data_IF_811155946418
#
_entry.id   IF_811155946418
#
_cell.length_a   1.000
_cell.length_b   1.000
_cell.length_c   1.000
_cell.angle_alpha   90.00
_cell.angle_beta   90.00
_cell.angle_gamma   90.00
#
_symmetry.space_group_name_H-M   'P 1'
#
loop_
_entity.id
_entity.type
_entity.pdbx_description
1 polymer ?
#
# COMPACT_ATOMS: atom_id res chain seq x y z
N UNK A 1 -13.13 -9.12 -3.45
CA UNK A 1 -13.32 -7.67 -3.45
C UNK A 1 -14.36 -7.18 -2.95
N UNK A 2 -15.49 -8.07 -2.66
CA UNK A 2 -16.23 -7.91 -1.06
C UNK A 2 -15.33 -7.35 0.01
N UNK A 3 -13.97 -8.22 0.73
CA UNK A 3 -13.37 -7.09 1.55
C UNK A 3 -13.08 -5.64 1.48
N UNK A 4 -12.57 -5.86 0.35
CA UNK A 4 -12.13 -4.35 -0.39
C UNK A 4 -13.61 -3.22 -0.62
N UNK A 5 -14.42 -3.32 -0.70
CA UNK A 5 -16.19 -3.42 -0.68
C UNK A 5 -16.42 -2.34 0.41
N UNK A 6 -16.38 -3.83 1.88
CA UNK A 6 -17.00 -3.84 3.29
C UNK A 6 -16.05 -2.86 3.68
N UNK A 7 -14.82 -2.57 3.89
CA UNK A 7 -13.87 -2.04 4.51
C UNK A 7 -13.82 -0.17 4.10
N UNK A 8 -14.02 0.25 5.33
CA UNK A 8 -14.13 2.35 4.68
C UNK A 8 -12.32 2.33 4.71
N UNK A 9 -11.41 1.66 5.20
CA UNK A 9 -9.68 1.64 5.59
C UNK A 9 -9.34 0.61 5.11
N UNK A 10 -8.43 1.17 4.13
CA UNK A 10 -7.33 -0.41 3.37
C UNK A 10 -5.69 0.08 3.73
N UNK A 11 -5.22 -0.76 4.43
CA UNK A 11 -3.89 -0.58 4.70
C UNK A 11 -3.27 -1.60 3.50
N UNK A 12 -2.45 -1.17 3.12
CA UNK A 12 -1.46 -1.98 1.62
C UNK A 12 0.31 -1.61 2.42
N UNK A 13 0.55 -3.11 2.81
CA UNK A 13 2.15 -3.20 3.66
C UNK A 13 2.68 -3.98 2.14
N UNK A 14 3.70 -3.91 1.88
CA UNK A 14 5.14 -4.25 0.77
C UNK A 14 5.90 -3.94 0.92
N UNK A 15 6.98 -5.37 1.17
CA UNK A 15 8.23 -5.26 1.21
C UNK A 15 8.71 -4.76 -0.29
N UNK A 16 10.23 -4.51 -0.27
CA UNK A 16 10.61 -4.44 -1.06
C UNK A 16 11.36 -5.82 -1.83
N UNK A 17 11.31 -6.07 -3.12
CA UNK A 17 11.77 -7.73 -3.73
C UNK A 17 12.10 -7.06 -5.04
N UNK A 18 13.41 -7.03 -5.28
CA UNK A 18 14.12 -6.25 -6.10
C UNK A 18 13.53 -4.66 -6.66
N UNK A 19 13.64 -3.86 -5.98
CA UNK A 19 13.55 -2.89 -5.87
C UNK A 19 11.45 -2.34 -6.29
N UNK A 20 10.73 -3.35 -5.98
CA UNK A 20 9.59 -3.15 -6.34
C UNK A 20 8.39 -3.57 -5.38
N UNK A 21 7.01 -3.92 -5.44
CA UNK A 21 6.23 -4.73 -4.63
C UNK A 21 6.69 -5.81 -5.69
N UNK A 22 6.11 -7.16 -4.18
CA UNK A 22 6.42 -8.43 -4.93
C UNK A 22 5.18 -8.52 -6.08
N UNK A 23 6.01 -9.78 -6.51
CA UNK A 23 5.30 -10.54 -7.78
C UNK A 23 3.92 -10.58 -7.42
N UNK A 24 3.80 -11.39 -5.86
CA UNK A 24 2.48 -11.67 -5.51
C UNK A 24 1.45 -10.78 -5.20
N UNK A 25 1.43 -9.46 -4.72
CA UNK A 25 1.40 -8.05 -4.89
C UNK A 25 0.61 -7.60 -5.97
N UNK A 26 1.83 -7.67 -7.25
CA UNK A 26 1.50 -7.32 -8.23
C UNK A 26 0.27 -8.16 -9.09
N UNK A 27 0.77 -9.56 -8.79
CA UNK A 27 -0.82 -10.92 -9.90
C UNK A 27 -2.12 -10.29 -8.73
N UNK A 28 -1.72 -9.87 -7.64
CA UNK A 28 -3.32 -9.13 -7.47
C UNK A 28 -4.23 -8.50 -7.86
N UNK A 29 -2.95 -7.26 -7.71
CA UNK A 29 -3.64 -5.68 -8.70
C UNK A 29 -4.21 -6.42 -10.23
N UNK A 30 -3.41 -7.44 -11.00
CA UNK A 30 -3.76 -7.71 -12.06
C UNK A 30 -5.12 -8.50 -11.82
N UNK A 31 -5.32 -8.55 -11.05
CA UNK A 31 -6.81 -9.88 -10.90
C UNK A 31 -7.58 -8.43 -10.75
N UNK A 32 -7.03 -7.22 -9.64
CA UNK A 32 -8.38 -6.28 -9.49
C UNK A 32 -8.25 -5.33 -11.04
N UNK A 33 -8.02 -5.63 -12.00
CA UNK A 33 -8.44 -4.99 -12.63
C UNK A 33 -10.00 -4.94 -13.50
N UNK A 34 -10.52 -5.63 -13.47
CA UNK A 34 -12.42 -5.36 -13.90
C UNK A 34 -12.60 -4.59 -12.45
N UNK A 35 -12.19 -3.94 -12.00
CA UNK A 35 -12.61 -2.38 -11.08
C UNK A 35 -12.01 -1.65 -11.05
N UNK A 36 -11.02 -1.53 -12.00
CA UNK A 36 -9.86 -0.15 -12.17
C UNK A 36 -10.97 0.59 -13.17
N UNK A 37 -10.52 1.89 -13.05
CA UNK A 37 -11.10 2.86 -13.77
C UNK A 37 -10.50 3.24 -15.33
N UNK A 38 -9.68 2.39 -15.62
CA UNK A 38 -9.15 2.53 -16.82
C UNK A 38 -9.49 1.32 -17.72
N UNK A 39 -10.11 0.25 -17.25
CA UNK A 39 -10.73 -0.47 -17.69
C UNK A 39 -12.65 -0.41 -18.18
N UNK A 40 -13.08 -0.72 -19.44
CA UNK A 40 -14.62 -0.36 -19.65
C UNK A 40 -15.32 -1.81 -20.10
N UNK A 41 -16.29 -2.23 -20.02
CA UNK A 41 -16.82 -1.51 -18.78
C UNK A 41 -16.10 -1.87 -17.10
N UNK A 42 -16.17 -1.22 -16.44
CA UNK A 42 -15.58 -1.84 -14.72
C UNK A 42 -16.79 -1.34 -13.84
N UNK A 43 -16.37 -2.40 -13.21
CA UNK A 43 -17.30 -2.54 -11.59
C UNK A 43 -16.40 -1.49 -11.12
N UNK A 44 -17.31 -1.44 -9.41
CA UNK A 44 -16.71 -0.29 -8.78
C UNK A 44 -16.82 -0.65 -7.12
N UNK A 45 -16.09 -0.28 -6.53
CA UNK A 45 -16.66 -1.00 -4.83
C UNK A 45 -16.69 0.71 -4.04
N UNK A 46 -17.21 0.80 -3.70
CA UNK A 46 -18.39 1.55 -2.42
C UNK A 46 -17.23 2.58 -2.35
N UNK A 47 -18.09 3.90 -2.42
CA UNK A 47 -16.78 5.34 -2.49
C UNK A 47 -16.57 5.37 -1.38
N UNK A 48 -15.66 6.63 -0.67
CA UNK A 48 -15.46 6.94 0.15
C UNK A 48 -14.13 6.35 1.16
N UNK A 49 -13.72 5.27 0.17
CA UNK A 49 -12.29 4.56 1.18
C UNK A 49 -11.04 5.20 1.32
N UNK A 50 -10.16 4.63 2.61
CA UNK A 50 -8.97 5.85 3.00
C UNK A 50 -7.92 4.50 2.95
N UNK A 51 -7.14 4.70 1.99
CA UNK A 51 -5.77 4.26 1.81
C UNK A 51 -4.64 4.80 2.49
N UNK A 52 -4.30 3.28 3.01
CA UNK A 52 -2.59 4.01 3.73
C UNK A 52 -1.79 3.05 3.41
N UNK A 53 -0.72 3.39 2.88
CA UNK A 53 0.39 2.90 2.13
C UNK A 53 2.02 2.51 2.64
N UNK A 54 2.62 1.61 3.15
CA UNK A 54 3.45 1.22 3.78
C UNK A 54 4.35 0.43 3.40
N UNK A 55 5.87 0.77 3.27
CA UNK A 55 6.73 0.09 2.35
C UNK A 55 7.95 0.04 3.47
N UNK A 56 8.51 -1.71 3.66
CA UNK A 56 9.89 -2.00 4.10
C UNK A 56 10.55 -2.48 3.54
N UNK A 57 11.92 -1.99 3.75
CA UNK A 57 13.22 -2.80 2.78
C UNK A 57 14.42 -2.32 3.64
N UNK A 58 14.86 -3.40 3.58
CA UNK A 58 16.78 -3.85 3.68
C UNK A 58 17.75 -2.69 3.78
N UNK A 59 17.56 -1.86 2.20
CA UNK A 59 18.01 -0.68 2.33
C UNK A 59 17.98 0.06 2.84
N UNK A 60 19.16 1.41 2.70
CA UNK A 60 18.66 2.22 3.66
C UNK A 60 18.04 3.80 2.79
N UNK A 61 17.89 3.45 1.47
CA UNK A 61 17.29 4.29 0.85
C UNK A 61 15.58 4.51 0.48
N UNK A 62 15.57 5.77 1.24
CA UNK A 62 13.71 6.43 1.42
C UNK A 62 13.61 6.59 0.37
N UNK A 63 13.97 7.09 -1.18
CA UNK A 63 13.62 6.83 -2.41
C UNK A 63 13.15 5.87 -3.30
N UNK A 64 13.92 4.89 -2.73
CA UNK A 64 12.99 3.78 -3.43
C UNK A 64 12.01 2.82 -2.62
N UNK A 65 11.74 3.64 -1.31
CA UNK A 65 10.58 2.86 -0.19
C UNK A 65 9.51 4.29 -1.23
N UNK A 66 9.83 5.26 -1.64
CA UNK A 66 8.44 5.95 -2.13
C UNK A 66 8.49 5.48 -3.49
N UNK A 67 9.48 4.46 -4.33
CA UNK A 67 8.62 3.85 -5.45
C UNK A 67 7.85 2.83 -5.11
N UNK A 68 7.85 2.12 -4.21
CA UNK A 68 6.88 1.08 -3.87
C UNK A 68 5.61 1.47 -3.58
N UNK A 69 5.22 2.87 -2.74
CA UNK A 69 5.00 3.55 -1.95
C UNK A 69 3.72 3.87 -3.54
N UNK A 70 4.68 4.85 -4.21
CA UNK A 70 3.65 5.23 -5.48
C UNK A 70 3.59 3.89 -6.48
N UNK A 71 4.10 2.80 -6.58
CA UNK A 71 3.35 1.56 -6.70
C UNK A 71 1.73 1.28 -6.34
N UNK A 72 1.81 1.03 -4.94
CA UNK A 72 0.68 0.71 -4.09
C UNK A 72 -0.63 2.01 -4.59
N UNK A 73 -0.29 3.60 -4.22
CA UNK A 73 -0.91 4.70 -4.56
C UNK A 73 -1.98 4.91 -6.14
N UNK A 74 -0.70 3.96 -6.75
CA UNK A 74 -1.26 4.04 -8.28
C UNK A 74 -1.98 3.29 -8.27
N UNK A 75 -1.95 1.87 -7.74
CA UNK A 75 -3.18 1.42 -7.44
C UNK A 75 -4.68 1.72 -7.04
N UNK A 76 -4.06 2.04 -5.54
CA UNK A 76 -5.71 2.94 -5.23
C UNK A 76 -6.12 3.88 -5.95
N UNK A 77 -5.46 4.65 -7.43
CA UNK A 77 -5.89 5.59 -7.83
C UNK A 77 -6.81 4.90 -8.90
N UNK A 78 -6.53 3.55 -9.29
CA UNK A 78 -7.06 2.76 -10.06
C UNK A 78 -8.98 2.28 -9.49
N UNK A 79 -8.53 2.33 -7.98
CA UNK A 79 -9.72 1.78 -7.36
C UNK A 79 -10.71 2.66 -6.55
N UNK A 80 -10.10 4.07 -7.32
CA UNK A 80 -10.42 5.14 -6.99
C UNK A 80 -11.02 5.28 -5.26
N UNK A 81 -9.44 5.23 -4.43
CA UNK A 81 -9.32 4.78 -2.81
C UNK A 81 -8.46 6.28 -2.83
N UNK A 82 -8.96 6.84 -1.68
CA UNK A 82 -8.05 8.40 -1.47
C UNK A 82 -7.09 7.70 -0.88
N UNK A 83 -5.89 8.12 -1.34
CA UNK A 83 -4.51 8.18 -0.43
C UNK A 83 -4.63 8.90 1.01
N UNK A 84 -4.43 8.30 1.38
CA UNK A 84 -4.66 9.16 3.03
C UNK A 84 -3.24 9.67 4.17
N UNK A 85 -2.42 8.86 4.26
CA UNK A 85 -0.88 8.64 4.57
C UNK A 85 0.03 7.61 4.17
N UNK A 86 1.41 8.06 4.37
CA UNK A 86 1.89 6.82 3.95
C UNK A 86 3.43 6.41 4.50
N UNK A 87 4.10 5.38 4.77
CA UNK A 87 4.88 5.42 5.85
C UNK A 87 6.13 4.16 5.18
N UNK A 88 7.33 5.21 4.89
CA UNK A 88 8.60 3.93 4.42
C UNK A 88 9.38 3.29 5.90
N UNK A 89 9.68 2.60 5.95
CA UNK A 89 10.68 1.52 6.71
C UNK A 89 12.39 1.47 6.29
N UNK A 90 13.13 2.44 6.24
CA UNK A 90 14.28 1.59 5.67
C UNK A 90 14.80 0.84 6.69
N UNK A 91 16.15 0.11 6.25
CA UNK A 91 17.22 -0.67 7.14
C UNK A 91 16.37 -1.93 8.20
N UNK A 92 15.44 -2.55 7.28
CA UNK A 92 14.37 -3.56 8.05
C UNK A 92 15.10 -4.70 7.19
N UNK A 93 15.46 -5.99 7.91
CA UNK A 93 16.09 -7.04 7.20
C UNK A 93 15.03 -8.30 8.09
N UNK A 94 15.05 -7.71 9.52
CA UNK A 94 14.53 -8.59 10.10
C UNK A 94 13.25 -8.02 11.26
N UNK A 95 12.22 -8.97 12.00
CA UNK A 95 11.18 -8.30 12.50
C UNK A 95 11.15 -7.35 13.90
N UNK A 96 12.58 -7.42 14.04
CA UNK A 96 13.26 -7.03 14.95
C UNK A 96 13.61 -5.42 15.04
N UNK A 97 14.10 -5.70 13.64
CA UNK A 97 14.37 -4.19 13.39
C UNK A 97 13.13 -2.74 13.24
N UNK A 98 12.10 -3.64 13.60
CA UNK A 98 10.95 -2.71 13.57
C UNK A 98 10.54 -2.62 15.34
N UNK A 99 10.54 -3.04 16.01
CA UNK A 99 11.00 -2.61 17.23
C UNK A 99 11.01 -1.51 17.85
N UNK A 100 12.60 -0.34 17.36
CA UNK A 100 13.14 0.24 17.14
C UNK A 100 11.84 1.51 16.86
N UNK A 101 11.17 1.04 15.69
CA UNK A 101 10.11 2.35 14.89
C UNK A 101 9.02 2.21 15.64
N UNK A 102 8.44 1.80 16.51
CA UNK A 102 7.21 1.82 17.28
C UNK A 102 6.77 2.55 17.83
N UNK A 103 7.41 3.90 17.83
CA UNK A 103 6.84 5.46 18.22
C UNK A 103 6.12 5.84 16.90
N UNK A 104 7.44 5.46 15.99
CA UNK A 104 6.48 6.39 14.47
C UNK A 104 5.40 5.53 14.37
N UNK A 105 5.24 4.18 14.38
CA UNK A 105 4.58 3.61 13.87
C UNK A 105 3.19 3.79 14.32
N UNK A 106 3.05 3.89 15.83
CA UNK A 106 2.10 4.59 16.57
C UNK A 106 1.65 6.03 16.18
N UNK A 107 2.70 6.84 16.00
CA UNK A 107 2.07 8.49 15.50
C UNK A 107 1.97 8.04 14.15
N UNK A 108 2.08 7.38 13.84
CA UNK A 108 0.95 7.28 11.77
C UNK A 108 0.13 6.28 11.90
N UNK A 109 -0.67 6.25 12.90
CA UNK A 109 -1.77 5.51 13.15
C UNK A 109 -2.73 6.48 13.86
N UNK A 110 -2.12 7.53 14.78
CA UNK A 110 -3.06 7.99 15.74
C UNK A 110 -4.46 9.20 14.91
N UNK A 111 -4.82 9.13 13.61
CA UNK A 111 -5.82 9.92 12.97
C UNK A 111 -6.25 8.77 12.20
N UNK A 112 -6.53 7.83 12.16
CA UNK A 112 -7.35 6.73 11.70
C UNK A 112 -8.50 6.26 11.78
#
# INVERSE_FOLDING_TARGET
>A
MDEFDAADVIFSVSPSYWADIPGQYKAFIDRCTPWCNTHEPHATIRPGKRGYSIALRTGPSMPECERIIHSIEHFYGHLEIQVVKSLGLCSVEYKENVGPRKKEIIEFCEDI
#
